data_IF_700255245048
#
_entry.id   IF_700255245048
#
_cell.length_a   1.000
_cell.length_b   1.000
_cell.length_c   1.000
_cell.angle_alpha   90.00
_cell.angle_beta   90.00
_cell.angle_gamma   90.00
#
_symmetry.space_group_name_H-M   'P 1'
#
loop_
_entity.id
_entity.type
_entity.pdbx_description
1 polymer ?
#
# COMPACT_ATOMS: atom_id res chain seq x y z
N UNK A 1 -9.06 31.44 35.02
CA UNK A 1 -9.14 32.44 33.35
C UNK A 1 -9.44 31.74 32.16
N UNK A 2 -10.32 31.11 32.31
CA UNK A 2 -11.44 31.69 31.34
C UNK A 2 -10.82 32.48 29.98
N UNK A 3 -11.14 32.13 28.40
CA UNK A 3 -11.41 32.49 27.52
C UNK A 3 -12.56 31.59 26.86
N UNK A 4 -13.49 32.83 26.66
CA UNK A 4 -14.87 32.74 26.40
C UNK A 4 -15.25 34.28 24.56
N UNK A 5 -15.46 33.24 23.98
CA UNK A 5 -15.88 34.34 22.55
C UNK A 5 -16.32 33.01 21.68
N UNK A 6 -17.72 33.06 21.64
CA UNK A 6 -18.44 33.75 20.58
C UNK A 6 -18.10 33.42 19.04
N UNK A 7 -18.69 33.10 18.02
CA UNK A 7 -20.26 32.87 17.78
C UNK A 7 -20.32 32.96 16.25
N UNK A 8 -21.69 32.29 16.23
CA UNK A 8 -22.62 32.02 14.69
C UNK A 8 -22.04 32.84 13.58
N UNK A 9 -21.64 31.81 12.51
CA UNK A 9 -22.24 32.61 11.06
C UNK A 9 -22.60 31.43 10.10
N UNK A 10 -23.86 31.04 10.38
CA UNK A 10 -24.91 30.25 9.16
C UNK A 10 -25.22 31.03 7.52
N UNK A 11 -24.50 30.49 7.09
CA UNK A 11 -24.83 31.04 5.27
C UNK A 11 -25.49 30.30 4.61
N UNK A 12 -27.01 29.70 4.63
CA UNK A 12 -27.59 29.27 3.85
C UNK A 12 -26.91 30.01 2.22
N UNK A 13 -27.20 29.47 0.92
CA UNK A 13 -27.02 29.99 -0.32
C UNK A 13 -27.75 28.88 -1.09
N UNK A 14 -28.71 28.83 -1.66
CA UNK A 14 -30.67 28.39 -2.05
C UNK A 14 -29.53 29.07 -3.58
N UNK A 15 -29.11 27.81 -4.80
CA UNK A 15 -29.51 28.45 -6.11
C UNK A 15 -30.14 27.20 -6.43
N UNK A 16 -31.49 27.58 -7.35
CA UNK A 16 -32.54 26.65 -7.73
C UNK A 16 -32.29 27.29 -9.38
N UNK A 17 -32.32 26.03 -10.20
CA UNK A 17 -31.88 25.92 -11.64
C UNK A 17 -33.31 24.88 -12.25
N UNK A 18 -34.01 25.70 -13.01
CA UNK A 18 -35.41 25.20 -13.66
C UNK A 18 -34.65 24.76 -14.94
N UNK A 19 -35.33 23.24 -15.21
CA UNK A 19 -36.16 23.09 -16.41
C UNK A 19 -35.34 23.34 -18.00
N UNK A 20 -34.86 21.80 -18.47
CA UNK A 20 -34.79 21.81 -20.07
C UNK A 20 -35.69 20.11 -20.38
N UNK A 21 -36.94 20.36 -20.57
CA UNK A 21 -37.96 19.50 -21.26
C UNK A 21 -37.68 19.30 -22.51
N UNK A 22 -36.83 18.20 -22.92
CA UNK A 22 -36.64 18.22 -24.57
C UNK A 22 -37.85 17.00 -25.42
N UNK A 23 -38.34 17.51 -26.40
CA UNK A 23 -39.08 16.98 -27.01
C UNK A 23 -38.87 15.11 -27.50
N UNK A 24 -39.72 14.64 -27.41
CA UNK A 24 -39.34 13.23 -27.91
C UNK A 24 -40.03 13.24 -29.71
N UNK A 25 -39.14 12.86 -30.51
CA UNK A 25 -39.32 12.36 -32.12
C UNK A 25 -39.92 10.77 -32.13
N UNK A 26 -40.58 10.68 -33.04
CA UNK A 26 -40.65 8.99 -33.49
C UNK A 26 -39.57 8.22 -33.86
N UNK A 27 -39.48 7.10 -32.98
CA UNK A 27 -38.33 6.11 -32.86
C UNK A 27 -37.86 5.72 -34.37
N UNK A 28 -37.41 5.38 -34.69
CA UNK A 28 -37.09 4.65 -36.17
C UNK A 28 -37.73 2.54 -35.61
N UNK A 29 -37.97 2.14 -36.83
CA UNK A 29 -38.32 0.47 -37.04
C UNK A 29 -37.29 0.02 -36.56
N UNK A 30 -36.61 -0.79 -35.38
CA UNK A 30 -35.90 -1.61 -35.62
C UNK A 30 -35.94 -2.25 -36.90
N UNK A 31 -34.68 -2.45 -37.88
CA UNK A 31 -34.36 -3.46 -38.74
C UNK A 31 -33.76 -4.69 -38.03
N UNK A 32 -34.97 -5.64 -38.58
CA UNK A 32 -34.22 -7.13 -38.39
C UNK A 32 -32.57 -7.70 -38.33
N UNK A 33 -31.50 -7.26 -36.85
CA UNK A 33 -30.06 -7.85 -37.19
C UNK A 33 -30.20 -9.08 -37.65
N UNK A 34 -29.29 -9.47 -38.08
CA UNK A 34 -29.46 -10.96 -38.23
C UNK A 34 -28.09 -11.45 -37.22
N UNK A 35 -29.37 -12.74 -36.35
CA UNK A 35 -28.75 -13.34 -35.42
C UNK A 35 -27.43 -14.43 -35.46
N UNK A 36 -26.30 -13.98 -35.53
CA UNK A 36 -24.79 -14.54 -35.74
C UNK A 36 -24.91 -15.64 -34.70
N UNK A 37 -25.68 -16.65 -34.44
CA UNK A 37 -25.22 -17.64 -33.64
C UNK A 37 -23.29 -18.13 -33.41
N UNK A 38 -22.76 -17.19 -32.51
CA UNK A 38 -21.51 -17.46 -31.97
C UNK A 38 -21.31 -18.69 -31.30
N UNK A 39 -20.94 -19.67 -32.19
CA UNK A 39 -20.61 -20.80 -31.38
C UNK A 39 -19.60 -20.12 -30.62
N UNK A 40 -19.89 -20.40 -29.10
CA UNK A 40 -18.90 -20.41 -28.19
C UNK A 40 -17.81 -21.83 -27.97
N UNK A 41 -16.99 -21.23 -28.61
CA UNK A 41 -15.41 -21.91 -29.08
C UNK A 41 -14.73 -21.52 -27.67
N UNK A 42 -14.60 -22.41 -26.39
CA UNK A 42 -14.05 -22.60 -25.28
C UNK A 42 -13.19 -21.34 -25.55
N UNK A 43 -13.15 -20.32 -24.84
CA UNK A 43 -11.99 -19.46 -24.36
C UNK A 43 -10.58 -20.43 -24.03
N UNK A 44 -9.26 -20.64 -24.37
CA UNK A 44 -8.32 -21.19 -23.56
C UNK A 44 -8.52 -20.94 -22.13
N UNK A 45 -8.75 -21.75 -21.30
CA UNK A 45 -8.40 -21.26 -19.63
C UNK A 45 -6.96 -20.95 -19.64
N UNK A 46 -6.65 -20.20 -19.40
CA UNK A 46 -5.42 -19.22 -19.30
C UNK A 46 -5.21 -19.65 -17.84
N UNK A 47 -4.36 -20.69 -17.96
CA UNK A 47 -3.62 -20.94 -16.39
C UNK A 47 -2.64 -20.31 -16.21
N UNK A 48 -3.21 -18.69 -15.20
CA UNK A 48 -2.03 -17.97 -14.63
C UNK A 48 -1.19 -19.21 -14.41
N UNK A 49 -0.32 -20.01 -15.07
CA UNK A 49 0.58 -20.33 -14.35
C UNK A 49 1.57 -19.38 -13.16
N UNK A 50 1.59 -19.83 -11.67
CA UNK A 50 1.87 -18.88 -11.07
C UNK A 50 3.38 -18.25 -11.01
N UNK A 51 3.17 -17.20 -11.19
CA UNK A 51 4.54 -17.01 -11.00
C UNK A 51 5.07 -17.61 -9.79
N UNK A 52 6.78 -18.08 -10.46
CA UNK A 52 7.16 -18.23 -8.62
C UNK A 52 7.73 -17.14 -8.10
N UNK A 53 7.24 -17.18 -7.16
CA UNK A 53 7.25 -16.24 -5.77
C UNK A 53 8.52 -16.44 -5.95
N UNK A 54 9.40 -15.03 -6.09
CA UNK A 54 11.01 -15.07 -5.54
C UNK A 54 11.14 -14.90 -4.22
N UNK A 55 11.16 -15.73 -3.60
CA UNK A 55 11.61 -16.42 -2.37
C UNK A 55 12.95 -15.46 -2.55
N UNK A 56 12.81 -14.16 -1.84
CA UNK A 56 14.59 -13.77 -1.52
C UNK A 56 14.79 -14.47 -0.44
N UNK A 57 16.18 -15.59 -0.60
CA UNK A 57 16.49 -16.19 0.37
C UNK A 57 17.73 -15.54 1.02
N UNK A 58 17.41 -14.00 1.28
CA UNK A 58 18.39 -13.63 2.06
C UNK A 58 18.18 -14.41 3.70
N UNK A 59 19.26 -14.84 3.68
CA UNK A 59 19.59 -15.16 5.28
C UNK A 59 19.44 -14.41 6.60
N UNK A 60 18.50 -13.73 6.91
CA UNK A 60 18.87 -12.98 7.49
C UNK A 60 20.22 -12.78 8.24
N UNK A 61 20.86 -11.57 8.13
CA UNK A 61 22.09 -11.43 8.70
C UNK A 61 21.59 -11.44 10.55
N UNK A 62 22.71 -11.78 11.36
CA UNK A 62 22.15 -11.67 12.92
C UNK A 62 21.64 -10.31 13.35
N UNK A 63 20.95 -9.63 13.77
CA UNK A 63 20.14 -7.92 14.15
C UNK A 63 21.25 -7.89 14.96
N UNK A 64 22.05 -6.95 14.41
CA UNK A 64 23.19 -6.49 15.45
C UNK A 64 22.41 -6.58 17.11
N UNK A 65 23.12 -6.41 17.80
CA UNK A 65 22.92 -6.04 18.91
C UNK A 65 22.52 -4.39 19.10
N UNK A 66 21.33 -4.05 19.32
CA UNK A 66 20.91 -2.47 19.56
C UNK A 66 21.70 -1.77 20.49
N UNK A 67 22.36 -0.53 20.55
CA UNK A 67 23.21 0.17 21.53
C UNK A 67 21.77 0.31 22.56
N UNK A 68 22.07 0.58 23.99
CA UNK A 68 21.11 1.04 24.96
C UNK A 68 20.29 2.06 24.69
N UNK A 69 18.88 1.86 24.00
CA UNK A 69 18.36 2.91 23.87
C UNK A 69 17.70 3.11 22.30
N UNK A 70 18.26 2.26 21.73
CA UNK A 70 18.09 1.81 20.38
C UNK A 70 16.88 0.95 20.27
N UNK A 71 16.31 1.02 18.76
CA UNK A 71 14.78 -0.21 18.93
C UNK A 71 15.78 -1.35 18.43
N UNK A 72 15.27 -2.40 18.80
CA UNK A 72 15.70 -3.82 18.25
C UNK A 72 14.99 -4.20 16.99
N UNK A 73 15.67 -5.07 16.35
CA UNK A 73 14.98 -5.57 14.84
C UNK A 73 13.45 -6.23 15.73
N UNK A 74 12.72 -6.99 16.35
CA UNK A 74 11.45 -7.34 16.28
C UNK A 74 10.74 -5.96 17.05
N UNK A 75 11.33 -5.08 17.70
CA UNK A 75 10.68 -3.77 17.87
C UNK A 75 10.31 -2.92 16.86
N UNK A 76 11.38 -3.02 15.73
CA UNK A 76 10.95 -2.34 14.68
C UNK A 76 10.18 -3.22 13.97
N UNK A 77 9.84 -4.42 13.59
CA UNK A 77 8.92 -5.17 13.37
C UNK A 77 7.07 -4.87 13.97
N UNK A 78 7.47 -4.63 15.02
CA UNK A 78 6.04 -4.20 15.69
C UNK A 78 5.84 -2.25 15.24
N UNK A 79 6.46 -1.60 15.00
CA UNK A 79 6.23 -0.09 14.87
C UNK A 79 6.04 -0.08 13.17
N UNK A 80 6.94 -0.96 12.35
CA UNK A 80 6.43 -1.17 10.86
C UNK A 80 4.64 -1.70 10.95
N UNK A 81 4.44 -2.50 11.50
CA UNK A 81 2.56 -3.12 11.24
C UNK A 81 1.80 -1.66 11.95
N UNK A 82 2.28 -1.48 13.03
CA UNK A 82 1.38 -0.12 13.67
C UNK A 82 1.55 0.85 12.50
N UNK A 83 2.46 1.13 12.23
CA UNK A 83 2.56 2.78 11.34
C UNK A 83 1.88 2.20 9.73
N UNK A 84 2.18 0.72 9.62
CA UNK A 84 1.16 0.80 8.15
C UNK A 84 -0.09 0.33 9.26
N UNK A 85 -0.92 0.22 9.42
CA UNK A 85 -2.28 0.34 10.11
C UNK A 85 -2.35 1.50 10.44
N UNK A 86 -2.04 2.65 10.73
CA UNK A 86 -1.79 4.15 10.79
C UNK A 86 -2.14 4.50 9.28
N UNK A 87 -0.89 4.38 8.28
CA UNK A 87 -1.16 4.83 7.03
C UNK A 87 -1.66 3.77 6.05
N UNK A 88 -2.18 3.41 6.59
CA UNK A 88 -3.52 2.21 5.36
C UNK A 88 -4.46 3.49 5.11
N UNK A 89 -4.62 3.25 3.45
CA UNK A 89 -5.51 4.80 3.31
C UNK A 89 -6.95 4.04 3.16
N UNK A 90 -8.03 4.57 2.69
CA UNK A 90 -9.09 3.79 2.60
C UNK A 90 -9.43 2.58 1.56
N UNK A 91 -8.36 2.05 0.60
CA UNK A 91 -8.42 1.51 -0.30
C UNK A 91 -7.91 -0.20 0.50
N UNK A 92 -7.70 -1.30 -0.41
CA UNK A 92 -7.52 -2.46 -0.29
C UNK A 92 -5.74 -2.69 0.12
N UNK A 93 -5.41 -2.57 1.92
CA UNK A 93 -4.29 -2.68 2.02
C UNK A 93 -3.24 -4.19 1.86
N UNK A 94 -2.16 -4.47 2.04
CA UNK A 94 -1.65 -5.69 2.14
C UNK A 94 -1.97 -6.14 3.24
N UNK A 95 -1.96 -7.59 3.54
CA UNK A 95 -2.11 -7.80 4.51
C UNK A 95 -1.02 -9.01 4.67
N UNK A 96 -0.48 -8.81 6.22
CA UNK A 96 0.87 -9.71 6.55
C UNK A 96 0.37 -11.30 5.71
N UNK A 97 1.01 -12.20 5.57
CA UNK A 97 1.19 -13.14 5.14
C UNK A 97 2.65 -14.06 5.62
N UNK A 98 3.31 -13.81 5.74
CA UNK A 98 4.74 -14.41 6.68
C UNK A 98 5.43 -13.86 7.68
N UNK A 99 6.60 -14.04 7.60
CA UNK A 99 8.07 -13.94 9.01
C UNK A 99 8.33 -12.35 8.19
N UNK A 100 8.50 -11.57 9.22
CA UNK A 100 9.45 -10.43 8.58
C UNK A 100 10.64 -10.77 8.51
N UNK A 101 11.40 -9.72 7.18
CA UNK A 101 12.49 -9.75 7.33
C UNK A 101 13.24 -8.42 7.98
N UNK A 102 14.25 -8.41 8.40
CA UNK A 102 14.74 -7.18 9.33
C UNK A 102 16.57 -7.07 8.78
N UNK A 103 16.35 -5.96 8.48
CA UNK A 103 18.25 -5.64 7.89
C UNK A 103 18.71 -4.30 8.59
N UNK A 104 19.87 -4.58 9.05
CA UNK A 104 20.68 -3.39 9.57
C UNK A 104 20.75 -2.61 8.11
N UNK A 105 20.83 -1.05 8.14
CA UNK A 105 21.60 -0.26 7.56
C UNK A 105 22.64 -0.06 7.48
N UNK A 106 23.31 0.86 6.73
CA UNK A 106 24.59 1.55 6.87
C UNK A 106 24.62 2.83 6.67
N UNK A 107 22.88 3.62 7.40
CA UNK A 107 22.76 4.99 6.72
C UNK A 107 21.77 4.89 7.80
N UNK A 108 21.38 6.19 8.17
CA UNK A 108 19.68 7.03 9.36
C UNK A 108 18.79 6.74 8.09
N UNK A 109 17.68 5.96 8.69
CA UNK A 109 17.55 5.54 10.17
C UNK A 109 17.49 3.64 10.20
N UNK A 110 18.54 3.37 10.76
CA UNK A 110 18.96 2.29 11.13
C UNK A 110 18.17 0.71 10.60
N UNK A 111 17.25 1.06 10.42
CA UNK A 111 16.36 -0.44 10.21
C UNK A 111 15.51 -0.41 8.75
N UNK A 112 15.81 -1.61 7.72
CA UNK A 112 14.60 -1.52 6.90
C UNK A 112 13.86 -2.91 7.20
N UNK A 113 12.80 -2.59 7.09
CA UNK A 113 11.55 -4.11 7.66
C UNK A 113 11.28 -4.53 6.27
N UNK A 114 10.86 -5.67 5.57
CA UNK A 114 10.34 -5.89 5.00
C UNK A 114 9.56 -7.20 5.48
N UNK A 115 8.05 -6.65 5.14
CA UNK A 115 7.18 -7.92 5.85
C UNK A 115 5.99 -8.61 4.36
N UNK A 116 6.04 -9.61 3.82
CA UNK A 116 5.45 -10.43 3.05
C UNK A 116 4.00 -10.03 3.79
N UNK A 117 3.54 -9.65 1.73
CA UNK A 117 1.93 -9.45 2.51
C UNK A 117 1.37 -9.67 1.07
N UNK A 118 -0.36 -9.75 1.31
CA UNK A 118 -0.94 -9.68 0.00
C UNK A 118 -2.39 -9.29 0.35
N UNK A 119 -2.39 -8.39 -1.20
CA UNK A 119 -4.22 -8.46 -1.20
C UNK A 119 -4.72 -8.64 -2.21
N UNK A 120 -5.79 -8.39 -2.87
CA UNK A 120 -6.54 -9.12 -4.33
C UNK A 120 -5.76 -8.90 -5.26
N UNK A 121 -4.91 -7.79 -5.36
CA UNK A 121 -4.08 -7.16 -6.40
C UNK A 121 -3.13 -8.19 -6.96
N UNK A 122 -2.76 -9.24 -5.51
CA UNK A 122 -1.29 -9.96 -5.45
C UNK A 122 -0.43 -9.98 -4.32
N UNK A 123 0.49 -10.55 -5.01
CA UNK A 123 1.96 -10.55 -3.34
C UNK A 123 2.13 -9.28 -3.83
N UNK A 124 2.62 -8.86 -2.42
CA UNK A 124 3.87 -7.70 -2.02
C UNK A 124 4.40 -7.52 -0.77
N UNK A 125 4.92 -6.64 -0.50
CA UNK A 125 5.43 -6.70 0.86
C UNK A 125 5.18 -4.99 1.71
N UNK A 126 5.06 -5.19 2.80
CA UNK A 126 4.86 -4.00 3.59
C UNK A 126 6.54 -3.49 3.59
N UNK A 127 6.89 -2.31 3.60
CA UNK A 127 8.23 -1.77 3.99
C UNK A 127 8.31 -0.40 4.79
N UNK A 128 8.91 -0.83 6.05
CA UNK A 128 9.19 0.01 6.67
C UNK A 128 10.58 0.38 6.93
N UNK A 129 11.22 2.02 6.71
CA UNK A 129 12.58 2.22 7.26
C UNK A 129 12.33 3.37 8.71
N UNK A 130 13.03 2.50 9.50
CA UNK A 130 12.93 2.70 11.05
C UNK A 130 14.30 3.07 11.54
N UNK A 131 14.15 4.01 12.62
CA UNK A 131 15.37 4.36 13.39
C UNK A 131 14.89 4.62 14.90
N UNK A 132 15.57 5.35 15.57
CA UNK A 132 14.97 6.16 17.04
C UNK A 132 15.54 4.79 17.75
N UNK A 133 13.93 5.60 18.57
CA UNK A 133 13.55 4.43 20.39
C UNK A 133 12.27 3.99 19.69
N UNK A 134 12.23 2.86 20.53
CA UNK A 134 10.83 1.93 20.54
C UNK A 134 9.42 3.09 20.96
N UNK A 135 9.68 3.83 21.79
CA UNK A 135 8.87 4.61 22.26
C UNK A 135 9.01 6.23 21.49
N UNK A 136 9.55 6.39 20.75
CA UNK A 136 9.78 7.75 20.30
C UNK A 136 10.45 7.37 18.34
N UNK A 137 9.68 6.31 17.52
CA UNK A 137 10.43 6.04 16.53
C UNK A 137 10.43 6.77 15.40
N UNK A 138 11.34 6.94 14.77
CA UNK A 138 11.42 7.84 13.27
C UNK A 138 11.54 7.33 12.27
N UNK A 139 10.72 7.75 10.95
CA UNK A 139 10.47 6.69 10.32
C UNK A 139 10.73 7.38 9.15
N UNK A 140 11.31 7.11 7.55
CA UNK A 140 11.73 7.96 6.34
C UNK A 140 10.63 6.91 5.47
N UNK A 141 10.08 5.98 5.43
CA UNK A 141 9.47 5.54 4.63
C UNK A 141 8.72 4.53 5.23
N UNK A 142 7.34 4.48 4.80
CA UNK A 142 6.48 3.32 5.32
C UNK A 142 5.03 3.29 3.83
N UNK A 143 5.04 2.28 3.25
CA UNK A 143 4.72 2.01 2.28
C UNK A 143 4.40 0.45 1.78
N UNK A 144 3.51 0.19 0.97
CA UNK A 144 3.04 -1.32 0.44
C UNK A 144 4.20 -1.11 -1.44
N UNK A 145 4.98 -2.21 -0.77
CA UNK A 145 5.71 -2.18 -2.32
C UNK A 145 4.86 -3.49 -3.15
N UNK A 146 5.04 -3.49 -4.93
CA UNK A 146 4.90 -5.30 -5.23
C UNK A 146 6.10 -5.72 -5.24
N UNK A 147 5.90 -7.08 -5.37
CA UNK A 147 7.05 -8.19 -4.94
C UNK A 147 8.02 -8.08 -6.05
N UNK A 148 7.94 -7.96 -7.14
CA UNK A 148 8.68 -7.73 -8.52
C UNK A 148 9.86 -6.50 -8.29
N UNK A 149 9.95 -5.54 -7.50
CA UNK A 149 10.11 -4.50 -7.28
C UNK A 149 11.51 -4.43 -6.20
N UNK A 150 11.02 -5.33 -5.11
CA UNK A 150 11.89 -5.70 -3.97
C UNK A 150 13.11 -7.15 -4.52
N UNK A 151 13.71 -7.09 -5.24
CA UNK A 151 14.78 -7.56 -5.47
C UNK A 151 16.03 -7.14 -4.51
N UNK A 152 16.77 -8.20 -5.07
CA UNK A 152 17.94 -8.43 -3.52
C UNK A 152 18.66 -6.86 -3.83
N UNK A 153 19.43 -6.03 -5.46
CA UNK A 153 19.79 -5.22 -5.56
C UNK A 153 19.20 -3.63 -5.18
N UNK A 154 17.52 -4.04 -5.03
CA UNK A 154 16.42 -2.65 -4.20
C UNK A 154 17.04 -2.60 -2.90
N UNK A 155 17.45 -3.89 -1.84
CA UNK A 155 17.40 -4.27 -0.63
C UNK A 155 19.07 -3.62 -0.01
N UNK A 156 20.01 -4.08 -1.16
CA UNK A 156 21.19 -3.44 -0.58
C UNK A 156 21.05 -1.99 -0.68
N UNK A 157 20.50 -1.31 -1.81
CA UNK A 157 20.51 0.05 -2.36
C UNK A 157 19.45 0.54 -0.76
N UNK A 158 18.74 -0.02 -0.87
CA UNK A 158 17.47 0.57 0.41
C UNK A 158 18.70 0.51 1.64
N UNK A 159 19.09 -0.47 2.14
CA UNK A 159 19.86 -0.48 3.08
C UNK A 159 21.15 0.57 3.28
N UNK A 160 21.71 0.72 2.46
CA UNK A 160 22.95 1.45 1.95
C UNK A 160 22.89 2.90 1.70
N UNK A 161 21.88 3.27 1.10
CA UNK A 161 21.65 4.60 0.24
C UNK A 161 20.06 5.55 1.58
N UNK A 162 20.57 6.73 1.71
CA UNK A 162 19.24 7.30 2.16
C UNK A 162 18.81 8.30 1.14
N UNK A 163 17.81 7.98 0.44
CA UNK A 163 17.22 8.79 -0.62
C UNK A 163 16.39 9.75 -0.58
N UNK A 164 16.30 10.13 0.84
CA UNK A 164 15.95 11.39 1.65
C UNK A 164 14.51 11.46 1.06
N UNK A 165 13.52 10.61 1.32
CA UNK A 165 12.18 10.77 1.11
C UNK A 165 11.49 11.76 1.79
#
# INVERSE_FOLDING_TARGET
>A
MSFRGKGLAVAALIVASVGFTGCAGPAPAPTPTPSATRTATAAPSATATASASPSPSATPTASAEASAGEMTGDQAVEVCLRLHDEYAGAGESLVPTGAAQVYDRTVEPHWLVLIPASNSYGPGYIQCILGGTYADPVHTGVGEMVSDIVTDEYIEHARTVNDGI
#
